data_IF_010961415498
#
_entry.id   IF_010961415498
#
_cell.length_a   1.000
_cell.length_b   1.000
_cell.length_c   1.000
_cell.angle_alpha   90.00
_cell.angle_beta   90.00
_cell.angle_gamma   90.00
#
_symmetry.space_group_name_H-M   'P 1'
#
loop_
_entity.id
_entity.type
_entity.pdbx_description
1 polymer ?
#
# COMPACT_ATOMS: atom_id res chain seq x y z
N UNK A 1 -2.78 13.40 -19.64
CA UNK A 1 -2.34 13.90 -18.30
C UNK A 1 -1.70 12.57 -17.75
N UNK A 2 -0.27 12.08 -18.09
CA UNK A 2 0.65 11.48 -17.86
C UNK A 2 0.29 10.89 -15.67
N UNK A 3 -0.34 9.95 -15.67
CA UNK A 3 0.01 9.39 -13.84
C UNK A 3 1.10 8.89 -14.46
N UNK A 4 2.28 9.40 -13.89
CA UNK A 4 3.53 8.79 -13.53
C UNK A 4 3.66 7.45 -12.56
N UNK A 5 3.59 6.71 -12.97
CA UNK A 5 2.86 5.48 -12.34
C UNK A 5 4.65 5.21 -12.04
N UNK A 6 4.65 5.49 -10.30
CA UNK A 6 6.13 5.01 -9.39
C UNK A 6 5.82 3.56 -9.58
N UNK A 7 6.12 2.62 -10.67
CA UNK A 7 6.12 1.20 -10.92
C UNK A 7 7.82 0.65 -10.72
N UNK A 8 8.23 0.78 -9.20
CA UNK A 8 8.92 -0.10 -9.03
C UNK A 8 8.20 -1.15 -8.85
N UNK A 9 9.28 -2.52 -9.03
CA UNK A 9 8.50 -4.19 -8.19
C UNK A 9 8.03 -3.94 -7.59
N UNK A 10 7.18 -4.56 -7.23
CA UNK A 10 6.41 -4.65 -6.21
C UNK A 10 7.11 -5.99 -5.04
N UNK A 11 6.72 -5.38 -3.57
CA UNK A 11 7.74 -6.34 -2.92
C UNK A 11 7.86 -7.87 -2.90
N UNK A 12 8.70 -8.61 -3.27
CA UNK A 12 8.73 -9.86 -3.62
C UNK A 12 7.90 -10.76 -2.63
N UNK A 13 6.76 -11.58 -2.87
CA UNK A 13 5.58 -12.34 -1.61
C UNK A 13 4.60 -11.80 -1.36
N UNK A 14 4.63 -10.61 -1.57
CA UNK A 14 3.15 -9.72 -1.47
C UNK A 14 2.37 -10.33 -2.13
N UNK A 15 1.21 -10.68 -1.11
CA UNK A 15 -0.28 -11.80 -1.98
C UNK A 15 -1.21 -10.58 -1.58
N UNK A 16 -1.97 -10.37 -2.97
CA UNK A 16 -3.23 -9.08 -2.16
C UNK A 16 -4.18 -10.23 -1.94
N UNK A 17 -4.65 -10.05 -0.56
CA UNK A 17 -6.24 -10.19 0.24
C UNK A 17 -7.32 -10.18 -0.46
N UNK A 18 -8.10 -11.20 -1.14
CA UNK A 18 -9.06 -11.11 -1.94
C UNK A 18 -10.07 -11.15 -0.63
N UNK A 19 -10.11 -11.39 0.45
CA UNK A 19 -10.67 -11.95 1.39
C UNK A 19 -11.29 -11.17 2.60
N UNK A 20 -10.97 -9.88 2.88
CA UNK A 20 -11.20 -8.60 3.74
C UNK A 20 -12.84 -8.49 3.56
N UNK A 21 -13.43 -9.01 4.68
CA UNK A 21 -14.73 -9.02 5.24
C UNK A 21 -14.20 -7.90 6.18
N UNK A 22 -15.27 -6.71 6.62
CA UNK A 22 -15.50 -5.74 7.64
C UNK A 22 -14.27 -5.11 7.68
N UNK A 23 -14.04 -4.38 9.33
CA UNK A 23 -12.38 -3.70 9.79
C UNK A 23 -11.76 -5.50 10.46
N UNK A 24 -10.72 -5.60 9.37
CA UNK A 24 -9.94 -7.07 9.88
C UNK A 24 -8.71 -6.65 9.85
N UNK A 25 -8.00 -6.69 11.27
CA UNK A 25 -6.58 -6.89 11.23
C UNK A 25 -5.79 -7.91 10.74
N UNK A 26 -5.46 -7.37 9.24
CA UNK A 26 -4.74 -8.58 8.09
C UNK A 26 -2.95 -8.45 8.11
N UNK A 27 -2.64 -9.48 8.40
CA UNK A 27 -0.95 -9.57 8.48
C UNK A 27 -0.40 -9.65 6.84
N UNK A 28 0.39 -8.51 6.62
CA UNK A 28 1.31 -7.98 5.34
C UNK A 28 1.88 -9.60 5.23
N UNK A 29 1.98 -10.48 4.52
CA UNK A 29 2.42 -12.11 4.21
C UNK A 29 4.21 -11.14 3.74
N UNK A 30 4.80 -10.28 4.48
CA UNK A 30 5.69 -9.23 3.86
C UNK A 30 6.28 -8.35 4.78
N UNK A 31 7.39 -8.96 5.23
CA UNK A 31 8.47 -8.16 6.29
C UNK A 31 8.48 -6.80 6.39
N UNK A 32 7.82 -5.47 7.45
CA UNK A 32 7.99 -4.59 7.85
C UNK A 32 9.51 -3.62 7.24
N UNK A 33 10.53 -4.90 7.01
CA UNK A 33 12.15 -4.30 6.62
C UNK A 33 11.76 -4.23 4.93
N UNK A 34 11.25 -4.95 4.47
CA UNK A 34 10.96 -5.45 2.98
C UNK A 34 10.71 -4.17 2.26
N UNK A 35 9.56 -3.31 2.91
CA UNK A 35 8.56 -2.31 2.30
C UNK A 35 9.20 -1.06 2.70
N UNK A 36 10.18 -0.98 3.56
CA UNK A 36 11.17 0.33 3.81
C UNK A 36 10.49 1.25 4.68
N UNK A 37 10.74 2.69 4.89
CA UNK A 37 10.19 3.56 5.47
C UNK A 37 8.90 4.26 4.92
N UNK A 38 9.13 4.54 3.79
CA UNK A 38 7.82 4.40 3.34
C UNK A 38 7.12 4.22 1.90
N UNK A 39 6.64 3.23 2.46
CA UNK A 39 5.49 2.12 1.60
C UNK A 39 4.73 2.65 0.07
N UNK A 40 4.52 2.08 -0.22
CA UNK A 40 3.12 2.53 -1.06
C UNK A 40 2.28 1.57 -1.40
N UNK A 41 1.21 1.52 -1.04
CA UNK A 41 0.15 0.59 -1.13
C UNK A 41 -0.76 0.93 -2.43
N UNK A 42 -1.05 -0.32 -3.28
CA UNK A 42 -2.18 0.12 -4.66
C UNK A 42 -2.77 -0.73 -4.29
N UNK A 43 -4.14 -0.10 -4.04
CA UNK A 43 -5.41 -0.96 -3.85
C UNK A 43 -6.69 -1.00 -4.74
N UNK A 44 -7.45 -1.61 -5.05
CA UNK A 44 -8.70 -2.03 -6.14
C UNK A 44 -9.25 -1.20 -5.66
N UNK A 45 -10.53 -0.24 -5.84
CA UNK A 45 -11.67 -0.21 -5.28
C UNK A 45 -12.70 -0.64 -5.98
N UNK A 46 -14.21 -0.53 -5.21
CA UNK A 46 -14.93 -1.01 -5.78
C UNK A 46 -15.12 -0.47 -7.45
N UNK A 47 -15.11 0.67 -8.18
CA UNK A 47 -14.92 0.91 -9.13
C UNK A 47 -14.25 0.92 -9.79
N UNK A 48 -12.77 -0.61 -9.77
CA UNK A 48 -12.08 -0.74 -10.17
C UNK A 48 -10.74 -0.04 -10.57
N UNK A 49 -10.71 1.12 -9.84
CA UNK A 49 -9.83 1.88 -9.77
C UNK A 49 -8.61 1.88 -9.36
N UNK A 50 -7.60 1.86 -9.27
CA UNK A 50 -6.22 1.25 -8.60
C UNK A 50 -5.65 2.39 -8.26
N UNK A 51 -5.98 3.16 -7.00
CA UNK A 51 -5.50 4.60 -6.12
C UNK A 51 -4.26 3.94 -5.54
N UNK A 52 -3.32 4.64 -5.45
CA UNK A 52 -1.89 4.54 -4.67
C UNK A 52 -2.71 5.14 -3.19
N UNK A 53 -2.49 4.50 -1.67
CA UNK A 53 -1.70 5.11 -0.61
C UNK A 53 -0.20 5.37 -0.29
N UNK A 54 0.28 6.33 0.25
CA UNK A 54 1.65 6.73 0.48
C UNK A 54 1.72 6.57 1.98
N UNK A 55 2.17 5.55 2.75
CA UNK A 55 2.76 5.96 4.04
C UNK A 55 4.01 6.31 4.69
N UNK A 56 4.18 6.07 5.82
CA UNK A 56 5.08 6.96 6.78
C UNK A 56 5.40 5.83 7.98
N UNK A 57 6.55 4.68 8.30
CA UNK A 57 6.49 4.49 8.97
C UNK A 57 7.47 4.24 10.12
N UNK A 58 7.53 4.37 11.24
CA UNK A 58 7.75 4.57 12.57
C UNK A 58 8.25 3.12 13.22
N UNK A 59 9.43 2.38 12.90
CA UNK A 59 9.39 1.16 13.51
C UNK A 59 8.72 0.11 12.23
N UNK A 60 7.99 -0.52 13.21
CA UNK A 60 6.82 -1.28 12.86
C UNK A 60 5.51 -1.14 12.38
N UNK A 61 5.32 0.50 13.07
CA UNK A 61 3.82 1.03 12.78
C UNK A 61 3.94 2.06 11.40
N UNK A 62 3.04 1.82 10.90
CA UNK A 62 2.68 2.90 9.13
C UNK A 62 1.55 3.30 9.29
N UNK A 63 1.25 4.61 9.24
CA UNK A 63 0.16 5.88 9.00
C UNK A 63 0.42 6.13 7.67
N UNK A 64 -1.13 6.18 7.23
CA UNK A 64 -1.06 6.59 5.74
C UNK A 64 -0.79 8.50 5.65
N UNK A 65 0.19 8.84 4.90
CA UNK A 65 0.31 10.19 5.04
C UNK A 65 -1.08 10.53 4.40
N UNK A 66 -1.19 12.01 4.30
CA UNK A 66 -2.37 12.53 3.36
C UNK A 66 -2.09 12.57 2.47
N UNK A 67 -2.78 12.59 1.11
CA UNK A 67 -2.22 12.78 -0.25
C UNK A 67 -2.28 14.51 -0.39
N UNK A 68 -0.84 14.71 -0.51
CA UNK A 68 -0.69 15.90 -0.67
C UNK A 68 -1.25 16.61 -2.19
N UNK A 69 -2.45 17.15 -2.53
CA UNK A 69 -3.67 17.50 -3.08
C UNK A 69 -2.35 18.71 -3.78
N UNK A 70 -1.88 18.36 -5.01
CA UNK A 70 -1.07 19.23 -5.65
C UNK A 70 -2.21 20.54 -6.46
#
# INVERSE_FOLDING_TARGET
>A
MSAAKKTGPGVKGFEPDDGATEKADLPLTVSAASVGGNPVLTYINDYGGRPQLSFSCNGSTCTVMPEKKA
#
